data_IF_869035216052
#
_entry.id   IF_869035216052
#
_cell.length_a   1.000
_cell.length_b   1.000
_cell.length_c   1.000
_cell.angle_alpha   90.00
_cell.angle_beta   90.00
_cell.angle_gamma   90.00
#
_symmetry.space_group_name_H-M   'P 1'
#
loop_
_entity.id
_entity.type
_entity.pdbx_description
1 polymer ?
#
# COMPACT_ATOMS: atom_id res chain seq x y z
N UNK A 1 -11.00 -2.28 8.74
CA UNK A 1 -10.76 -1.71 7.67
C UNK A 1 -9.51 -2.75 7.42
N UNK A 2 -8.39 -2.95 8.74
CA UNK A 2 -7.20 -2.90 8.63
C UNK A 2 -7.20 -4.81 8.46
N UNK A 3 -8.09 -5.82 7.90
CA UNK A 3 -7.97 -7.00 7.57
C UNK A 3 -8.09 -7.02 6.03
N UNK A 4 -8.63 -5.98 5.63
CA UNK A 4 -8.70 -6.06 4.22
C UNK A 4 -7.68 -5.67 2.89
N UNK A 5 -7.09 -5.27 3.71
CA UNK A 5 -5.48 -4.86 3.06
C UNK A 5 -4.38 -5.49 3.27
N UNK A 6 -4.42 -6.65 3.53
CA UNK A 6 -3.22 -7.28 3.56
C UNK A 6 -2.80 -8.28 2.38
N UNK A 7 -4.23 -7.99 1.44
CA UNK A 7 -3.55 -9.59 0.10
C UNK A 7 -3.23 -8.43 -0.76
N UNK A 8 -2.05 -9.10 -1.07
CA UNK A 8 -1.31 -8.55 -2.11
C UNK A 8 -1.99 -8.98 -3.94
N UNK A 9 -1.29 -8.85 -4.96
CA UNK A 9 -2.43 -9.52 -5.89
C UNK A 9 -1.87 -10.71 -6.40
N UNK A 10 -0.65 -11.36 -5.41
CA UNK A 10 -0.57 -12.83 -5.57
C UNK A 10 -1.25 -13.58 -4.97
N UNK A 11 -2.77 -13.04 -4.17
CA UNK A 11 -3.76 -13.97 -3.52
C UNK A 11 -5.12 -13.45 -4.19
N UNK A 12 -4.99 -12.07 -5.31
CA UNK A 12 -5.86 -12.26 -5.82
C UNK A 12 -6.81 -12.16 -7.42
N UNK A 13 -7.75 -12.54 -7.63
CA UNK A 13 -8.08 -12.61 -8.85
C UNK A 13 -9.82 -11.83 -9.22
N UNK A 14 -9.32 -11.35 -10.39
CA UNK A 14 -10.58 -9.97 -10.84
C UNK A 14 -11.20 -9.97 -12.25
N UNK A 15 -12.41 -10.05 -12.09
CA UNK A 15 -13.22 -10.38 -13.30
C UNK A 15 -12.33 -8.79 -14.43
N UNK A 16 -12.11 -9.01 -14.89
CA UNK A 16 -11.48 -8.67 -16.37
C UNK A 16 -12.36 -7.37 -16.40
N UNK A 17 -13.89 -7.89 -17.24
CA UNK A 17 -14.92 -7.02 -17.58
C UNK A 17 -15.36 -5.86 -16.06
N UNK A 18 -15.23 -6.28 -14.75
CA UNK A 18 -15.41 -6.00 -14.11
C UNK A 18 -14.26 -4.73 -14.10
N UNK A 19 -13.20 -4.82 -13.73
CA UNK A 19 -11.67 -3.91 -13.74
C UNK A 19 -12.06 -3.01 -15.18
N UNK A 20 -12.54 -3.48 -15.68
CA UNK A 20 -12.73 -2.66 -17.29
C UNK A 20 -14.13 -1.56 -17.07
N UNK A 21 -14.55 -2.03 -16.84
CA UNK A 21 -16.21 -1.21 -16.45
C UNK A 21 -15.62 -0.08 -15.54
N UNK A 22 -14.78 -0.55 -14.44
CA UNK A 22 -14.47 0.33 -13.31
C UNK A 22 -13.91 1.66 -13.55
N UNK A 23 -12.80 1.02 -14.52
CA UNK A 23 -11.58 1.71 -15.14
C UNK A 23 -10.79 1.62 -14.21
N UNK A 24 -10.14 0.63 -13.66
CA UNK A 24 -9.22 0.65 -12.37
C UNK A 24 -8.21 -0.38 -13.06
N UNK A 25 -6.86 0.39 -12.75
CA UNK A 25 -5.66 0.49 -13.03
C UNK A 25 -4.24 0.58 -12.45
N UNK A 26 -3.41 -0.73 -12.51
CA UNK A 26 -2.43 -0.14 -11.08
C UNK A 26 -1.46 1.14 -11.42
N UNK A 27 -1.21 1.74 -10.22
CA UNK A 27 -0.17 2.72 -10.38
C UNK A 27 1.00 2.20 -10.80
N UNK A 28 1.24 3.31 -11.86
CA UNK A 28 2.69 3.06 -12.48
C UNK A 28 4.11 4.00 -11.77
N UNK A 29 3.50 4.40 -10.54
CA UNK A 29 4.64 5.40 -9.62
C UNK A 29 4.71 4.82 -7.94
N UNK A 30 4.06 3.52 -7.89
CA UNK A 30 3.94 2.66 -6.48
C UNK A 30 4.09 1.54 -7.48
N UNK A 31 4.76 0.89 -6.02
CA UNK A 31 5.40 -0.55 -6.92
C UNK A 31 6.61 -0.66 -6.70
N UNK A 32 7.47 -1.87 -7.10
CA UNK A 32 8.61 -2.47 -7.00
C UNK A 32 9.19 -1.80 -8.51
N UNK A 33 10.55 -1.29 -8.35
CA UNK A 33 11.27 -0.53 -9.14
C UNK A 33 10.89 1.13 -9.74
N UNK A 34 9.69 1.54 -8.76
CA UNK A 34 9.27 2.81 -9.19
C UNK A 34 9.51 3.67 -8.05
N UNK A 35 8.84 5.30 -8.40
CA UNK A 35 9.34 5.72 -7.10
C UNK A 35 9.04 5.73 -6.05
N UNK A 36 7.73 5.19 -5.29
CA UNK A 36 7.41 4.75 -4.29
C UNK A 36 7.93 3.17 -4.37
N UNK A 37 8.57 2.46 -3.26
CA UNK A 37 8.73 0.95 -3.89
C UNK A 37 7.27 0.50 -3.11
N UNK A 38 6.56 0.27 -2.66
CA UNK A 38 5.40 -0.39 -2.56
C UNK A 38 3.94 0.47 -2.26
N UNK A 39 2.97 -0.34 -2.29
CA UNK A 39 1.45 0.49 -2.48
C UNK A 39 0.93 -0.15 -3.54
N UNK A 40 0.69 -0.31 -4.82
CA UNK A 40 0.25 -0.65 -6.30
C UNK A 40 -0.89 -1.50 -5.55
N UNK A 41 -0.32 -2.44 -4.73
CA UNK A 41 -1.78 -3.20 -4.26
C UNK A 41 -3.17 -2.73 -3.79
N UNK A 42 -2.65 -1.89 -2.49
CA UNK A 42 -2.86 -1.20 -1.49
C UNK A 42 -3.91 0.18 -2.24
N UNK A 43 -3.69 0.56 -3.04
CA UNK A 43 -4.43 2.02 -4.35
C UNK A 43 -4.89 0.91 -5.02
N UNK A 44 -4.85 0.28 -5.64
CA UNK A 44 -5.81 -1.34 -6.88
C UNK A 44 -7.06 -1.16 -5.97
N UNK A 45 -6.86 -1.69 -4.41
CA UNK A 45 -7.85 -2.23 -3.70
C UNK A 45 -8.40 -1.26 -3.65
N UNK A 46 -8.05 0.00 -2.85
CA UNK A 46 -8.25 1.37 -2.44
C UNK A 46 -9.89 1.78 -3.52
N UNK A 47 -9.21 1.84 -4.52
CA UNK A 47 -10.18 2.35 -5.96
C UNK A 47 -11.17 1.03 -6.27
N UNK A 48 -10.95 -0.26 -6.06
CA UNK A 48 -11.71 -1.40 -6.38
C UNK A 48 -12.84 -0.87 -5.44
N UNK A 49 -12.83 -0.61 -4.22
CA UNK A 49 -13.98 -0.52 -3.25
C UNK A 49 -14.38 0.83 -3.25
N UNK A 50 -13.62 2.24 -3.51
CA UNK A 50 -14.17 3.14 -3.77
C UNK A 50 -15.25 3.34 -5.38
N UNK A 51 -15.02 2.69 -6.42
CA UNK A 51 -15.88 2.03 -7.39
C UNK A 51 -16.89 1.19 -7.08
N UNK A 52 -16.72 1.02 -6.05
CA UNK A 52 -17.98 0.25 -5.84
C UNK A 52 -17.92 -1.40 -6.28
N UNK A 53 -16.58 -2.44 -6.50
CA UNK A 53 -16.93 -3.64 -6.85
C UNK A 53 -16.87 -4.43 -4.96
N UNK A 54 -17.51 -5.14 -5.78
CA UNK A 54 -17.13 -6.24 -4.48
C UNK A 54 -16.35 -7.45 -4.12
N UNK A 55 -15.49 -7.32 -3.08
CA UNK A 55 -14.99 -8.36 -3.22
C UNK A 55 -15.18 -9.60 -1.92
N UNK A 56 -14.84 -10.80 -2.43
CA UNK A 56 -15.44 -12.02 -1.58
C UNK A 56 -13.86 -12.62 -1.39
N UNK A 57 -14.09 -13.21 -0.19
CA UNK A 57 -12.85 -14.28 0.02
C UNK A 57 -13.62 -15.97 -0.65
N UNK A 58 -12.31 -16.47 -0.27
CA UNK A 58 -12.50 -17.87 -1.22
C UNK A 58 -11.93 -18.75 -0.53
N UNK A 59 -11.83 -19.93 -0.25
CA UNK A 59 -10.92 -21.11 -0.13
C UNK A 59 -10.39 -21.81 -0.86
N UNK A 60 -10.55 -21.21 -2.54
CA UNK A 60 -9.81 -22.01 -3.32
C UNK A 60 -8.49 -21.89 -3.93
N UNK A 61 -7.61 -22.67 -3.84
CA UNK A 61 -6.07 -22.28 -3.89
C UNK A 61 -5.98 -22.13 -5.21
N UNK A 62 -5.37 -21.00 -5.51
CA UNK A 62 -5.07 -20.74 -6.92
C UNK A 62 -3.40 -21.41 -7.35
N UNK A 63 -2.78 -21.91 -6.26
CA UNK A 63 -1.17 -21.74 -6.39
C UNK A 63 -0.37 -21.45 -4.99
N UNK A 64 0.26 -21.83 -5.28
CA UNK A 64 1.80 -22.03 -4.20
C UNK A 64 2.31 -20.68 -4.60
N UNK A 65 2.60 -19.33 -3.65
CA UNK A 65 3.63 -18.81 -4.20
C UNK A 65 5.06 -18.76 -2.85
N UNK A 66 6.35 -19.10 -3.60
CA UNK A 66 7.61 -18.88 -2.98
C UNK A 66 7.72 -17.86 -2.48
N UNK A 67 7.75 -17.83 -1.03
CA UNK A 67 8.47 -17.10 -0.42
C UNK A 67 9.94 -16.26 -0.27
N UNK A 68 10.48 -16.24 -1.64
CA UNK A 68 11.34 -15.94 -1.65
C UNK A 68 12.08 -14.46 -1.47
N UNK A 69 12.87 -14.41 -0.57
CA UNK A 69 12.90 -12.09 -0.50
C UNK A 69 12.73 -11.88 -1.30
N UNK A 70 11.50 -11.08 -0.55
CA UNK A 70 10.86 -9.89 -0.80
C UNK A 70 11.66 -8.80 -1.92
N UNK A 71 11.72 -8.73 -3.12
CA UNK A 71 12.68 -7.36 -3.38
C UNK A 71 12.46 -6.11 -3.58
N UNK A 72 11.28 -6.15 -2.73
CA UNK A 72 10.67 -4.30 -2.43
C UNK A 72 10.99 -4.06 -1.00
N UNK A 73 10.96 -4.96 -0.31
CA UNK A 73 11.23 -4.82 1.45
C UNK A 73 12.80 -4.75 1.72
N UNK A 74 13.41 -3.64 2.13
CA UNK A 74 14.80 -3.30 2.37
C UNK A 74 14.93 -3.14 3.83
N UNK A 75 14.10 -3.36 4.86
CA UNK A 75 14.23 -2.82 5.94
C UNK A 75 13.14 -1.48 6.67
N UNK A 76 13.29 -1.37 7.64
CA UNK A 76 12.38 -0.03 8.21
C UNK A 76 13.40 1.20 7.93
N UNK A 77 13.63 1.84 7.05
CA UNK A 77 14.34 2.89 6.58
C UNK A 77 13.37 4.13 6.40
N UNK A 78 14.20 5.47 6.43
CA UNK A 78 13.80 6.82 6.40
C UNK A 78 12.59 6.37 4.71
N UNK A 79 13.35 5.81 3.62
CA UNK A 79 12.84 5.58 2.78
C UNK A 79 11.03 4.89 2.64
N UNK A 80 11.58 3.98 3.77
CA UNK A 80 9.88 3.01 4.03
C UNK A 80 8.88 3.77 4.41
N UNK A 81 9.22 4.25 5.34
CA UNK A 81 8.35 5.59 6.38
C UNK A 81 7.94 6.82 5.77
N UNK A 82 8.70 7.31 4.91
CA UNK A 82 8.51 8.16 3.74
C UNK A 82 7.34 7.41 2.60
N UNK A 83 7.68 6.34 2.03
CA UNK A 83 6.76 6.25 0.85
C UNK A 83 5.16 5.15 1.62
N UNK A 84 5.46 5.02 2.37
CA UNK A 84 4.30 5.02 3.58
C UNK A 84 3.45 5.85 3.39
N UNK A 85 4.02 6.96 4.04
CA UNK A 85 3.48 8.01 3.99
C UNK A 85 2.67 8.44 3.38
N UNK A 86 3.66 8.78 1.33
CA UNK A 86 2.60 9.42 0.63
C UNK A 86 1.78 8.21 0.07
N UNK A 87 1.85 6.58 0.46
CA UNK A 87 1.03 6.08 -0.09
C UNK A 87 -0.75 5.88 0.81
N UNK A 88 -0.01 5.98 2.02
CA UNK A 88 -1.02 7.07 2.97
C UNK A 88 -2.17 8.00 2.42
N UNK A 89 -1.77 9.09 2.02
CA UNK A 89 -2.24 10.58 1.49
C UNK A 89 -2.35 9.71 0.26
N UNK A 90 -2.29 9.16 -0.85
CA UNK A 90 -2.65 8.68 -2.15
C UNK A 90 -4.11 8.27 -1.87
N UNK A 91 -4.11 6.88 -0.99
CA UNK A 91 -5.07 6.06 -0.73
C UNK A 91 -6.24 6.40 0.13
N UNK A 92 -6.26 7.61 1.41
CA UNK A 92 -7.14 8.17 2.21
C UNK A 92 -7.17 9.41 2.79
N UNK A 93 -6.36 10.17 1.43
CA UNK A 93 -6.40 11.73 1.87
C UNK A 93 -6.54 12.59 2.85
N UNK A 94 -7.26 12.80 3.69
CA UNK A 94 -7.05 14.09 4.55
C UNK A 94 -6.75 12.81 6.19
N UNK A 95 -7.32 11.77 6.05
CA UNK A 95 -7.08 10.80 6.92
C UNK A 95 -5.90 10.26 7.24
N UNK A 96 -4.70 10.49 6.04
CA UNK A 96 -3.61 10.00 6.37
C UNK A 96 -3.05 10.17 7.21
N UNK A 97 -2.99 11.00 8.01
CA UNK A 97 -1.88 11.95 9.34
C UNK A 97 -2.35 10.73 10.72
N UNK A 98 -3.67 10.48 11.13
CA UNK A 98 -3.96 10.01 11.93
C UNK A 98 -3.43 8.33 11.80
N UNK A 99 -3.50 8.21 10.21
CA UNK A 99 -3.61 6.31 10.32
C UNK A 99 -1.85 6.82 10.30
N UNK A 100 -1.27 7.23 9.83
CA UNK A 100 -0.04 7.35 10.27
C UNK A 100 0.79 7.12 11.55
N UNK A 101 -0.19 7.59 12.29
CA UNK A 101 0.01 7.91 13.98
C UNK A 101 0.18 5.99 14.32
N UNK A 102 -1.23 5.49 13.78
CA UNK A 102 -1.49 4.34 14.14
C UNK A 102 -0.67 3.45 13.50
N UNK A 103 -0.26 3.63 12.41
CA UNK A 103 0.79 2.30 11.76
C UNK A 103 1.81 2.79 12.89
N UNK A 104 2.57 3.86 13.09
CA UNK A 104 3.93 4.20 13.87
C UNK A 104 4.27 3.03 14.93
N UNK A 105 2.53 3.67 15.81
CA UNK A 105 2.68 2.78 16.73
C UNK A 105 2.24 1.23 17.00
N UNK A 106 1.03 0.50 15.95
CA UNK A 106 1.30 -0.86 16.13
C UNK A 106 2.54 -1.33 15.69
N UNK A 107 3.65 -1.21 14.92
CA UNK A 107 4.36 -1.62 13.96
C UNK A 107 5.91 -1.27 14.96
N UNK A 108 5.76 -0.44 16.17
CA UNK A 108 6.79 -0.16 16.52
C UNK A 108 7.57 -1.43 17.01
N UNK A 109 7.01 -2.43 17.90
CA UNK A 109 7.75 -3.53 17.66
C UNK A 109 8.71 -4.37 16.64
N UNK A 110 8.44 -3.70 15.26
CA UNK A 110 8.74 -4.60 14.40
C UNK A 110 10.12 -3.63 13.42
N UNK A 111 10.41 -2.17 14.12
CA UNK A 111 11.38 -1.56 13.61
C UNK A 111 12.40 -0.90 14.96
N UNK A 112 11.85 -0.83 15.72
CA UNK A 112 12.25 -0.18 16.98
C UNK A 112 14.04 -0.17 17.57
N UNK A 113 14.60 -1.52 16.68
CA UNK A 113 15.97 -1.69 16.60
C UNK A 113 16.60 -1.04 15.46
N UNK A 114 15.62 -0.54 14.25
CA UNK A 114 16.25 0.51 13.09
C UNK A 114 15.88 1.68 13.32
N UNK A 115 14.95 2.20 13.49
CA UNK A 115 14.50 3.84 13.75
C UNK A 115 13.63 4.26 15.08
N UNK A 116 13.56 5.17 15.44
CA UNK A 116 12.79 5.96 16.24
C UNK A 116 11.83 5.93 15.96
N UNK A 117 10.80 5.86 17.00
CA UNK A 117 9.37 6.30 16.77
C UNK A 117 9.56 7.76 16.09
N UNK A 118 9.71 8.84 16.88
CA UNK A 118 9.93 10.24 16.05
C UNK A 118 10.45 10.43 14.96
N UNK A 119 11.11 9.64 14.80
CA UNK A 119 11.90 9.67 13.15
C UNK A 119 10.71 8.89 12.13
N UNK A 120 10.40 7.73 12.63
CA UNK A 120 9.46 7.35 11.37
C UNK A 120 8.40 8.13 11.49
N UNK A 121 7.60 8.13 12.09
CA UNK A 121 6.55 9.33 12.09
C UNK A 121 6.70 10.52 11.25
N UNK A 122 8.13 11.17 11.54
CA UNK A 122 8.57 12.38 10.99
C UNK A 122 8.43 12.11 9.14
N UNK A 123 8.95 10.88 8.91
CA UNK A 123 8.73 10.51 7.61
C UNK A 123 7.90 10.14 6.96
N UNK A 124 6.66 9.56 7.73
CA UNK A 124 5.44 9.40 7.29
C UNK A 124 5.07 11.10 7.07
N UNK A 125 4.65 11.50 8.06
CA UNK A 125 4.37 12.86 7.64
C UNK A 125 4.69 13.90 7.07
N UNK A 126 6.01 13.43 6.42
CA UNK A 126 7.09 14.07 5.17
C UNK A 126 6.20 13.73 3.90
N UNK A 127 5.84 12.30 3.80
CA UNK A 127 5.48 11.50 3.10
C UNK A 127 3.63 12.43 2.62
N UNK A 128 3.10 12.56 3.71
CA UNK A 128 1.74 13.06 3.34
C UNK A 128 1.50 14.08 3.27
N UNK A 129 2.40 14.91 2.80
CA UNK A 129 2.30 16.45 2.24
C UNK A 129 2.73 16.39 0.66
N UNK A 130 3.61 15.28 -0.11
CA UNK A 130 3.51 14.71 -1.23
C UNK A 130 1.85 14.70 -1.61
N UNK A 131 2.41 15.15 -3.27
CA UNK A 131 1.06 14.55 -3.74
C UNK A 131 1.62 14.06 -4.81
N UNK A 132 1.43 12.77 -5.47
CA UNK A 132 1.95 11.83 -6.38
C UNK A 132 1.01 12.07 -7.50
N UNK A 133 1.92 12.26 -8.66
CA UNK A 133 0.77 12.69 -9.73
C UNK A 133 0.95 11.41 -10.67
N UNK A 134 0.06 10.44 -11.01
CA UNK A 134 0.76 9.64 -12.09
C UNK A 134 0.24 10.17 -13.56
N UNK A 135 1.37 10.04 -14.12
CA UNK A 135 1.13 10.79 -15.52
C UNK A 135 0.13 9.60 -16.18
N UNK A 136 -0.77 9.91 -16.33
CA UNK A 136 -1.61 9.31 -17.24
C UNK A 136 -0.94 8.86 -18.40
N UNK A 137 -1.61 7.60 -19.16
CA UNK A 137 -0.95 7.65 -20.54
C UNK A 137 -1.76 8.33 -21.46
#
# INVERSE_FOLDING_TARGET
FDRGLRYGTCVCSIRRDSQRRANIWFSTIFGGGTNYAHGEDTLFLCDAFRRGLRVYTSSFCLGTCAKDASTCFHGFDEKYFYDQGVLYRAAFGAAAVPLCLRFCLKRYGAYREEMTFSQALRAMRRGTRETPRERNP
#
